data_IF_671515678251
#
_entry.id   IF_671515678251
#
_cell.length_a   1.000
_cell.length_b   1.000
_cell.length_c   1.000
_cell.angle_alpha   90.00
_cell.angle_beta   90.00
_cell.angle_gamma   90.00
#
_symmetry.space_group_name_H-M   'P 1'
#
loop_
_entity.id
_entity.type
_entity.pdbx_description
1 polymer ?
#
# COMPACT_ATOMS: atom_id res chain seq x y z
N UNK A 1 2.18 -18.94 23.50
CA UNK A 1 3.24 -18.54 22.60
C UNK A 1 4.17 -19.45 21.83
N UNK A 2 3.49 -21.00 21.76
CA UNK A 2 4.79 -21.75 21.35
C UNK A 2 4.15 -22.77 19.98
N UNK A 3 2.80 -22.11 18.95
CA UNK A 3 2.83 -22.95 18.10
C UNK A 3 2.94 -21.98 16.68
N UNK A 4 3.67 -21.23 16.75
CA UNK A 4 3.77 -20.33 15.42
C UNK A 4 4.87 -20.63 14.19
N UNK A 5 5.38 -21.18 15.14
CA UNK A 5 6.56 -22.13 14.61
C UNK A 5 7.29 -23.44 14.07
N UNK A 6 6.09 -24.06 14.16
CA UNK A 6 6.02 -25.65 13.78
C UNK A 6 5.18 -25.61 12.79
N UNK A 7 4.54 -24.45 11.67
CA UNK A 7 4.05 -24.54 10.74
C UNK A 7 4.62 -24.35 9.55
N UNK A 8 6.02 -23.78 9.73
CA UNK A 8 6.63 -23.83 8.25
C UNK A 8 6.55 -24.98 7.70
N UNK A 9 6.07 -25.01 6.70
CA UNK A 9 5.21 -26.02 5.75
C UNK A 9 6.11 -26.96 5.15
N UNK A 10 6.85 -27.65 5.07
CA UNK A 10 7.56 -28.75 4.09
C UNK A 10 7.79 -28.01 2.99
N UNK A 11 6.50 -27.69 2.42
CA UNK A 11 6.22 -27.56 1.18
C UNK A 11 6.71 -26.17 0.68
N UNK A 12 6.58 -25.63 1.69
CA UNK A 12 7.01 -24.03 1.39
C UNK A 12 8.64 -23.84 1.22
N UNK A 13 9.02 -24.60 1.94
CA UNK A 13 10.41 -24.59 2.07
C UNK A 13 11.32 -25.34 0.91
N UNK A 14 10.73 -26.35 0.63
CA UNK A 14 11.05 -26.92 -0.63
C UNK A 14 10.61 -26.12 -1.87
N UNK A 15 9.45 -25.23 -1.84
CA UNK A 15 9.55 -24.66 -3.31
C UNK A 15 9.98 -23.22 -3.21
N UNK A 16 10.42 -22.67 -1.84
CA UNK A 16 11.82 -21.54 -2.12
C UNK A 16 12.73 -22.27 -2.28
N UNK A 17 13.44 -23.42 -2.07
CA UNK A 17 14.29 -24.17 -2.10
C UNK A 17 15.11 -24.09 -3.90
N UNK A 18 13.75 -24.56 -4.56
CA UNK A 18 13.76 -24.98 -6.16
C UNK A 18 13.78 -23.70 -6.56
N UNK A 19 13.19 -22.69 -6.13
CA UNK A 19 13.42 -21.33 -6.41
C UNK A 19 14.76 -20.83 -6.44
N UNK A 20 15.00 -20.64 -5.73
CA UNK A 20 16.45 -20.19 -5.03
C UNK A 20 17.65 -21.06 -6.20
N UNK A 21 17.77 -22.37 -6.21
CA UNK A 21 18.38 -23.49 -6.89
C UNK A 21 17.63 -23.03 -8.36
N UNK A 22 17.10 -22.41 -8.97
CA UNK A 22 16.50 -22.80 -10.36
C UNK A 22 17.16 -21.39 -10.70
N UNK A 23 16.97 -20.37 -9.60
CA UNK A 23 17.60 -18.91 -9.74
C UNK A 23 19.35 -19.14 -10.02
N UNK A 24 19.80 -20.07 -9.38
CA UNK A 24 21.17 -20.13 -8.81
C UNK A 24 21.73 -21.09 -10.54
N UNK A 25 20.98 -22.01 -10.95
CA UNK A 25 21.56 -22.37 -11.67
C UNK A 25 21.47 -22.06 -13.22
N UNK A 26 20.20 -20.72 -13.71
CA UNK A 26 19.97 -19.58 -14.52
C UNK A 26 21.25 -18.65 -14.61
N UNK A 27 21.73 -17.81 -13.39
CA UNK A 27 22.75 -17.39 -13.18
C UNK A 27 24.32 -17.95 -13.78
N UNK A 28 24.28 -19.29 -13.84
CA UNK A 28 25.56 -20.06 -13.98
C UNK A 28 25.19 -19.47 -15.56
N UNK A 29 24.19 -19.71 -16.08
CA UNK A 29 23.83 -19.46 -17.74
C UNK A 29 23.93 -18.30 -18.48
N UNK A 30 23.61 -17.35 -17.83
CA UNK A 30 23.58 -15.89 -17.85
C UNK A 30 24.27 -14.91 -17.11
N UNK A 31 25.28 -14.25 -17.85
CA UNK A 31 25.92 -13.36 -17.09
C UNK A 31 26.06 -12.59 -16.09
N UNK A 32 26.43 -12.04 -14.83
CA UNK A 32 26.08 -11.44 -14.06
C UNK A 32 25.48 -10.17 -14.22
N UNK A 33 25.48 -9.41 -15.35
CA UNK A 33 25.17 -8.37 -16.23
C UNK A 33 23.56 -8.93 -16.19
N UNK A 34 23.07 -9.89 -16.64
CA UNK A 34 21.56 -9.78 -16.53
C UNK A 34 20.78 -10.54 -15.75
N UNK A 35 21.78 -12.04 -14.83
CA UNK A 35 20.87 -12.32 -13.72
C UNK A 35 22.11 -12.66 -12.73
N UNK A 36 21.99 -11.81 -11.78
CA UNK A 36 22.97 -11.75 -11.05
C UNK A 36 23.22 -13.00 -9.79
N UNK A 37 23.97 -13.85 -9.40
CA UNK A 37 23.63 -15.14 -8.44
C UNK A 37 23.42 -14.62 -6.95
N UNK A 38 23.02 -15.55 -6.73
CA UNK A 38 21.90 -15.36 -5.04
C UNK A 38 23.18 -15.13 -4.35
N UNK A 39 24.22 -15.56 -4.17
CA UNK A 39 25.50 -15.25 -3.32
C UNK A 39 26.03 -13.58 -3.38
N UNK A 40 26.02 -13.08 -4.98
CA UNK A 40 26.50 -11.49 -5.27
C UNK A 40 25.35 -10.80 -4.57
N UNK A 41 24.12 -11.00 -4.72
CA UNK A 41 22.87 -10.59 -4.04
C UNK A 41 22.75 -10.31 -2.59
N UNK A 42 23.05 -11.46 -2.33
CA UNK A 42 23.07 -11.32 -0.69
C UNK A 42 24.41 -11.26 -0.18
N UNK A 43 25.45 -10.75 -0.81
CA UNK A 43 26.76 -9.51 -0.33
C UNK A 43 26.33 -8.19 -0.41
N UNK A 44 25.22 -7.98 -1.72
CA UNK A 44 25.17 -6.20 -1.79
C UNK A 44 24.12 -6.30 -0.98
N UNK A 45 23.52 -7.43 -0.47
CA UNK A 45 22.33 -6.81 0.60
C UNK A 45 22.85 -6.79 2.15
N UNK A 46 24.26 -7.46 2.46
CA UNK A 46 24.94 -6.96 3.60
C UNK A 46 25.69 -5.50 3.13
N UNK A 47 26.11 -5.21 1.92
CA UNK A 47 26.46 -4.32 2.18
C UNK A 47 25.76 -2.68 2.08
N UNK A 48 24.68 -2.97 1.92
CA UNK A 48 23.48 -1.70 2.17
C UNK A 48 23.20 -1.83 3.65
N UNK A 49 22.94 -2.89 4.29
CA UNK A 49 23.24 -2.73 5.46
C UNK A 49 24.00 -2.52 6.12
N UNK A 50 25.39 -3.00 6.20
CA UNK A 50 26.37 -2.28 6.66
C UNK A 50 26.73 -0.59 6.86
N UNK A 51 26.34 0.03 5.49
CA UNK A 51 26.60 1.38 4.84
C UNK A 51 25.79 2.02 5.38
N UNK A 52 24.07 1.53 6.02
CA UNK A 52 23.04 2.14 6.47
C UNK A 52 21.91 3.00 5.42
N UNK A 53 22.17 2.84 3.90
CA UNK A 53 21.91 2.70 2.65
C UNK A 53 20.48 2.17 3.07
N UNK A 54 20.21 0.98 3.13
CA UNK A 54 19.06 0.78 3.72
C UNK A 54 18.15 1.30 4.62
N UNK A 55 18.45 1.74 5.60
CA UNK A 55 17.57 2.61 6.41
C UNK A 55 17.14 3.89 5.81
N UNK A 56 18.05 4.57 5.33
CA UNK A 56 18.09 5.91 4.38
C UNK A 56 16.91 5.83 3.35
N UNK A 57 17.16 4.91 2.33
CA UNK A 57 16.52 5.18 1.65
C UNK A 57 14.86 4.53 1.69
N UNK A 58 14.70 3.20 2.27
CA UNK A 58 13.45 2.73 2.85
C UNK A 58 12.86 3.69 3.51
N UNK A 59 13.70 4.33 4.61
CA UNK A 59 12.54 5.44 5.71
C UNK A 59 11.69 6.61 4.80
N UNK A 60 12.36 7.22 3.96
CA UNK A 60 12.54 8.10 2.95
C UNK A 60 11.02 7.29 2.04
N UNK A 61 11.10 6.64 1.51
CA UNK A 61 10.03 5.86 0.95
C UNK A 61 8.78 5.43 1.86
N UNK A 62 8.78 5.00 2.59
CA UNK A 62 7.97 4.64 3.85
C UNK A 62 7.17 6.02 4.67
N UNK A 63 7.91 7.21 4.30
CA UNK A 63 7.20 8.18 4.77
C UNK A 63 6.64 9.01 3.98
N UNK A 64 7.34 8.83 2.84
CA UNK A 64 6.14 9.62 1.82
C UNK A 64 4.79 9.03 1.49
N UNK A 65 4.90 7.24 1.52
CA UNK A 65 3.90 6.52 1.66
C UNK A 65 2.92 6.84 2.76
N UNK A 66 3.55 7.03 3.71
CA UNK A 66 2.81 7.18 5.09
C UNK A 66 2.17 8.80 4.75
N UNK A 67 2.45 9.78 4.67
CA UNK A 67 2.20 10.87 4.00
C UNK A 67 1.10 11.01 3.16
N UNK A 68 1.18 10.05 2.08
CA UNK A 68 0.08 10.04 0.54
C UNK A 68 -0.67 8.89 1.12
N UNK A 69 -0.36 8.16 1.75
CA UNK A 69 -1.51 7.22 2.03
C UNK A 69 -2.44 7.88 3.19
N UNK A 70 -2.07 8.07 4.24
CA UNK A 70 -2.37 8.87 5.01
C UNK A 70 -3.79 10.10 4.64
N UNK A 71 -3.07 10.85 3.68
CA UNK A 71 -3.72 12.28 3.14
C UNK A 71 -4.65 11.37 2.47
N UNK A 72 -5.13 10.23 1.60
CA UNK A 72 -6.14 10.00 0.48
C UNK A 72 -6.87 9.07 2.11
N UNK A 73 -6.90 8.40 2.69
CA UNK A 73 -7.57 7.68 3.67
C UNK A 73 -8.66 8.82 4.66
N UNK A 74 -7.88 9.32 5.07
CA UNK A 74 -8.58 10.64 5.67
C UNK A 74 -9.47 11.52 4.57
N UNK A 75 -8.92 12.00 3.06
CA UNK A 75 -9.71 12.62 2.36
C UNK A 75 -11.25 11.45 1.80
N UNK A 76 -10.97 10.16 1.98
CA UNK A 76 -12.03 8.88 1.60
C UNK A 76 -12.74 9.32 2.94
N UNK A 77 -12.68 9.21 4.05
CA UNK A 77 -13.36 9.10 5.28
C UNK A 77 -13.77 10.37 5.20
N UNK A 78 -13.94 11.68 5.02
CA UNK A 78 -14.26 12.89 4.62
C UNK A 78 -15.57 12.88 3.73
N UNK A 79 -15.02 12.20 2.53
CA UNK A 79 -15.88 11.75 1.32
C UNK A 79 -17.57 10.99 1.58
N UNK A 80 -16.96 9.76 2.36
CA UNK A 80 -17.59 9.19 2.38
C UNK A 80 -19.07 9.82 3.85
N UNK A 81 -18.24 10.40 4.71
CA UNK A 81 -19.47 11.16 5.61
C UNK A 81 -19.83 12.26 5.08
N UNK A 82 -19.52 12.76 3.75
CA UNK A 82 -20.43 13.53 2.26
C UNK A 82 -21.52 12.43 2.18
N UNK A 83 -20.74 11.73 1.62
CA UNK A 83 -22.14 10.68 1.01
C UNK A 83 -23.21 9.83 1.72
N UNK A 84 -22.73 10.20 3.27
CA UNK A 84 -23.76 9.68 4.38
C UNK A 84 -24.93 10.62 4.17
N UNK A 85 -24.34 12.00 4.29
CA UNK A 85 -25.45 13.39 3.86
C UNK A 85 -26.53 13.54 3.26
N UNK A 86 -26.73 12.79 1.92
CA UNK A 86 -27.07 13.24 0.99
C UNK A 86 -27.09 11.68 -0.18
N UNK A 87 -28.25 11.64 -0.75
CA UNK A 87 -28.22 10.45 -1.84
C UNK A 87 -27.41 11.79 -2.99
N UNK A 88 -27.86 12.32 -3.20
CA UNK A 88 -27.15 13.39 -4.71
C UNK A 88 -25.94 13.61 -4.33
N UNK A 89 -25.38 13.73 -3.34
CA UNK A 89 -24.29 13.84 -2.87
C UNK A 89 -23.08 12.41 -3.23
N UNK A 90 -23.96 11.93 -2.38
CA UNK A 90 -23.43 10.35 -2.97
C UNK A 90 -23.67 9.57 -4.11
N UNK A 91 -23.80 10.38 -5.29
CA UNK A 91 -23.95 9.77 -7.09
C UNK A 91 -22.66 10.68 -7.23
N UNK A 92 -22.96 11.90 -6.48
CA UNK A 92 -21.30 12.46 -7.06
C UNK A 92 -19.97 12.28 -6.67
N UNK A 93 -19.65 11.73 -5.53
CA UNK A 93 -19.01 11.28 -4.80
C UNK A 93 -18.50 9.80 -5.37
N UNK A 94 -19.32 8.69 -6.15
CA UNK A 94 -19.57 7.67 -6.61
C UNK A 94 -18.47 8.55 -8.11
N UNK A 95 -19.54 9.04 -9.01
CA UNK A 95 -18.73 9.51 -10.18
C UNK A 95 -17.55 9.78 -10.10
N UNK A 96 -17.34 10.92 -9.05
CA UNK A 96 -16.08 11.27 -9.20
C UNK A 96 -14.70 10.41 -8.45
N UNK A 97 -15.45 9.40 -8.24
CA UNK A 97 -14.30 8.10 -7.53
C UNK A 97 -14.26 6.84 -8.66
N UNK A 98 -15.51 7.06 -9.42
CA UNK A 98 -15.21 6.07 -11.23
C UNK A 98 -14.36 6.97 -11.95
N UNK A 99 -14.25 8.22 -11.88
CA UNK A 99 -13.20 8.88 -12.85
C UNK A 99 -11.96 8.78 -12.46
N UNK A 100 -11.66 9.04 -11.39
CA UNK A 100 -10.38 8.66 -10.40
C UNK A 100 -9.51 7.08 -10.68
N UNK A 101 -10.59 6.50 -10.68
CA UNK A 101 -10.44 4.74 -10.96
C UNK A 101 -9.77 4.70 -12.33
N UNK A 102 -10.72 5.56 -13.70
CA UNK A 102 -10.26 5.12 -14.27
C UNK A 102 -9.01 5.53 -15.07
N UNK A 103 -8.63 6.64 -14.57
CA UNK A 103 -6.91 7.58 -14.53
C UNK A 103 -6.20 6.63 -14.35
N UNK A 104 -4.95 6.24 -15.65
CA UNK A 104 -3.58 5.40 -15.17
C UNK A 104 -2.96 6.05 -14.67
N UNK A 105 -2.03 5.00 -13.36
CA UNK A 105 -1.13 5.66 -12.59
C UNK A 105 0.24 6.82 -13.22
N UNK A 106 0.34 6.34 -14.65
CA UNK A 106 1.16 7.29 -15.15
C UNK A 106 0.75 8.71 -15.54
N UNK A 107 -0.82 9.10 -15.55
CA UNK A 107 -1.16 10.01 -16.28
C UNK A 107 -0.43 11.46 -14.65
N UNK A 108 -0.86 10.52 -13.87
CA UNK A 108 -1.12 11.03 -12.20
C UNK A 108 0.59 11.33 -12.08
N UNK A 109 1.29 9.94 -12.17
CA UNK A 109 2.91 10.55 -12.34
C UNK A 109 3.61 11.96 -13.15
N UNK A 110 3.31 12.04 -14.70
CA UNK A 110 3.15 13.11 -15.44
C UNK A 110 2.84 14.37 -14.78
N UNK A 111 1.69 14.30 -14.32
CA UNK A 111 0.94 15.13 -13.38
C UNK A 111 1.46 15.90 -12.77
N UNK A 112 1.84 15.14 -11.73
CA UNK A 112 2.54 15.15 -10.24
C UNK A 112 4.14 15.47 -10.44
N UNK A 113 4.87 15.69 -11.84
CA UNK A 113 5.90 15.73 -11.67
C UNK A 113 5.99 17.61 -12.34
N UNK A 114 4.87 17.53 -13.05
CA UNK A 114 4.49 18.74 -13.70
C UNK A 114 4.39 20.19 -12.85
N UNK A 115 3.52 19.82 -11.53
CA UNK A 115 3.01 20.69 -10.43
C UNK A 115 4.14 20.70 -9.40
N UNK A 116 4.94 19.55 -9.04
CA UNK A 116 5.58 19.80 -7.73
C UNK A 116 7.19 19.52 -8.42
N UNK A 117 7.27 19.51 -9.57
CA UNK A 117 8.71 19.10 -9.77
C UNK A 117 9.31 18.00 -9.37
N UNK A 118 11.07 17.69 -9.36
CA UNK A 118 11.75 16.86 -8.60
C UNK A 118 11.89 17.48 -7.38
N UNK A 119 10.34 16.98 -6.52
CA UNK A 119 10.45 16.63 -5.19
C UNK A 119 9.87 15.62 -4.48
N UNK A 120 9.77 15.03 -3.24
CA UNK A 120 8.70 14.42 -2.14
C UNK A 120 7.54 14.50 -2.76
N UNK A 121 7.06 15.90 -2.86
CA UNK A 121 5.62 15.83 -3.07
C UNK A 121 4.94 14.88 -4.49
N UNK A 122 5.85 14.75 -5.58
CA UNK A 122 5.30 14.37 -6.59
C UNK A 122 4.82 12.62 -5.86
N UNK A 123 5.74 11.72 -5.30
CA UNK A 123 5.16 10.54 -4.92
C UNK A 123 4.21 10.47 -4.31
N UNK A 124 4.06 11.77 -3.22
CA UNK A 124 3.32 12.10 -2.40
C UNK A 124 1.89 12.22 -3.08
N UNK A 125 1.75 13.10 -3.71
CA UNK A 125 0.53 13.24 -4.38
C UNK A 125 0.48 12.13 -5.53
N UNK A 126 1.06 11.56 -5.94
CA UNK A 126 0.65 10.34 -7.00
C UNK A 126 0.10 8.79 -5.93
N UNK A 127 0.90 9.03 -4.76
CA UNK A 127 0.53 7.99 -3.82
C UNK A 127 -1.02 8.46 -3.17
N UNK A 128 -1.56 9.63 -3.16
CA UNK A 128 -2.60 10.28 -2.70
C UNK A 128 -3.90 9.19 -3.47
N UNK A 129 -3.65 10.17 -4.93
CA UNK A 129 -4.52 10.20 -5.91
C UNK A 129 -4.99 8.36 -6.32
N UNK A 130 -3.66 7.76 -6.17
CA UNK A 130 -4.45 6.26 -6.75
C UNK A 130 -4.89 5.55 -5.36
N UNK A 131 -4.90 6.35 -4.33
CA UNK A 131 -4.93 4.95 -2.86
C UNK A 131 -6.54 5.96 -2.82
N UNK A 132 -6.78 7.03 -2.91
CA UNK A 132 -8.02 7.81 -2.51
C UNK A 132 -9.11 7.07 -2.87
N UNK A 133 -9.46 6.94 -4.36
CA UNK A 133 -10.58 5.97 -4.98
C UNK A 133 -10.54 4.97 -4.58
N UNK A 134 -9.68 4.32 -3.99
CA UNK A 134 -9.81 2.62 -3.72
C UNK A 134 -10.39 2.18 -2.55
N UNK A 135 -9.90 3.65 -1.46
CA UNK A 135 -10.75 3.84 0.14
C UNK A 135 -11.97 4.13 -0.60
N UNK A 136 -11.93 5.36 -0.87
CA UNK A 136 -13.70 5.96 -1.09
C UNK A 136 -14.58 5.22 -1.26
N UNK A 137 -14.38 4.28 -2.57
CA UNK A 137 -14.80 3.11 -2.81
C UNK A 137 -15.54 2.02 -1.95
N UNK A 138 -14.41 1.73 -1.16
CA UNK A 138 -14.96 0.51 0.14
C UNK A 138 -15.95 1.21 0.54
N UNK A 139 -15.67 2.77 1.57
CA UNK A 139 -16.13 3.51 2.63
C UNK A 139 -17.64 3.69 1.61
N UNK A 140 -17.72 4.01 0.49
CA UNK A 140 -18.82 4.70 0.26
C UNK A 140 -20.00 3.32 -0.21
N UNK A 141 -19.39 2.27 -0.54
CA UNK A 141 -20.12 1.02 -0.20
C UNK A 141 -20.50 0.37 1.26
N UNK A 142 -19.37 0.68 2.16
CA UNK A 142 -19.55 0.31 3.32
C UNK A 142 -20.65 1.22 3.99
N UNK A 143 -21.08 2.68 3.38
CA UNK A 143 -22.02 3.46 4.26
C UNK A 143 -23.70 3.05 3.29
N UNK A 144 -23.82 2.41 1.71
CA UNK A 144 -24.66 2.40 1.53
C UNK A 144 -25.39 0.86 2.00
N UNK A 145 -24.00 -0.22 2.50
CA UNK A 145 -24.85 -1.26 3.22
C UNK A 145 -25.13 -1.52 4.73
N UNK A 146 -25.02 0.42 5.07
CA UNK A 146 -25.42 0.00 6.58
C UNK A 146 -27.09 -0.95 6.49
N UNK A 147 -27.68 -1.53 7.32
CA UNK A 147 -29.12 -2.17 7.77
C UNK A 147 -30.18 -1.03 7.86
N UNK A 148 -31.05 -0.56 7.10
CA UNK A 148 -32.11 0.33 7.19
C UNK A 148 -32.89 -0.06 9.07
N UNK A 149 -33.09 -1.22 8.67
CA UNK A 149 -33.80 -1.73 9.98
C UNK A 149 -33.05 -1.39 11.57
N UNK A 150 -31.72 -1.34 11.66
CA UNK A 150 -30.78 -0.78 12.89
C UNK A 150 -30.95 0.57 12.86
N UNK A 151 -31.38 1.25 11.66
CA UNK A 151 -31.61 3.19 11.88
C UNK A 151 -33.09 2.91 12.15
N UNK A 152 -34.34 2.81 11.96
CA UNK A 152 -35.42 2.42 12.06
C UNK A 152 -35.59 2.15 14.26
N UNK A 153 -34.49 0.60 14.24
CA UNK A 153 -34.58 0.51 15.46
C UNK A 153 -34.37 1.95 16.46
N UNK A 154 -32.82 2.81 16.15
CA UNK A 154 -32.39 3.71 16.34
C UNK A 154 -33.82 4.56 16.61
N UNK A 155 -34.78 5.19 15.93
CA UNK A 155 -35.77 5.52 15.76
C UNK A 155 -36.86 5.53 17.18
N UNK A 156 -37.06 4.34 17.27
CA UNK A 156 -37.58 3.58 18.51
C UNK A 156 -37.59 3.92 19.66
N UNK A 157 -35.57 3.24 19.46
CA UNK A 157 -35.21 3.80 21.34
C UNK A 157 -34.83 4.88 20.89
N UNK A 158 -35.42 6.09 20.28
CA UNK A 158 -35.37 7.78 20.65
C UNK A 158 -33.60 8.04 20.11
N UNK A 159 -32.72 7.43 19.76
CA UNK A 159 -31.21 7.70 19.55
C UNK A 159 -31.17 8.77 18.71
N UNK A 160 -30.12 9.91 19.28
CA UNK A 160 -30.01 10.94 18.67
C UNK A 160 -28.92 10.91 16.96
N UNK A 161 -29.36 11.64 16.04
CA UNK A 161 -28.28 11.53 15.23
C UNK A 161 -26.79 10.98 15.47
N UNK A 162 -26.34 11.51 16.25
CA UNK A 162 -25.06 11.35 16.57
C UNK A 162 -24.72 10.15 17.20
N UNK A 163 -25.70 9.71 18.41
CA UNK A 163 -25.70 8.17 18.92
C UNK A 163 -26.16 7.13 17.58
N UNK A 164 -26.80 7.32 16.82
CA UNK A 164 -27.38 6.65 15.48
C UNK A 164 -25.76 6.33 14.78
N UNK A 165 -25.00 7.68 14.35
CA UNK A 165 -23.93 7.55 13.34
C UNK A 165 -22.90 6.70 14.42
N UNK A 166 -22.48 7.12 15.70
CA UNK A 166 -21.37 6.44 16.49
C UNK A 166 -21.72 5.11 16.90
N UNK A 167 -22.95 4.55 16.73
CA UNK A 167 -23.39 3.02 17.60
C UNK A 167 -23.95 1.86 16.50
N UNK A 168 -24.05 2.91 15.56
CA UNK A 168 -24.43 1.96 14.10
C UNK A 168 -23.96 2.31 12.79
N UNK A 169 -23.48 3.25 12.55
CA UNK A 169 -23.53 3.71 11.25
C UNK A 169 -21.31 2.99 11.10
N UNK A 170 -20.80 3.82 11.77
CA UNK A 170 -19.29 3.77 12.13
C UNK A 170 -18.94 2.35 12.05
N UNK A 171 -19.49 1.18 13.37
CA UNK A 171 -19.33 0.49 13.73
C UNK A 171 -20.12 -0.77 12.33
N UNK A 172 -20.71 -0.28 11.25
CA UNK A 172 -21.12 -1.04 9.76
C UNK A 172 -20.34 -0.60 9.06
N UNK A 173 -19.85 0.48 9.02
CA UNK A 173 -18.86 1.26 7.83
C UNK A 173 -16.75 0.58 8.07
N UNK A 174 -16.65 0.23 9.54
CA UNK A 174 -15.44 -0.48 10.19
C UNK A 174 -14.66 -0.93 9.04
N UNK A 175 -15.76 -2.23 9.02
CA UNK A 175 -14.78 -3.34 8.34
C UNK A 175 -14.40 -2.99 6.55
N UNK A 176 -15.25 -2.07 5.91
CA UNK A 176 -14.97 -1.64 4.83
C UNK A 176 -14.02 -0.91 5.01
N UNK A 177 -13.86 0.01 5.66
CA UNK A 177 -12.55 1.26 5.95
C UNK A 177 -11.45 0.37 5.92
N UNK A 178 -11.41 -0.86 7.02
CA UNK A 178 -9.80 -1.69 7.05
C UNK A 178 -10.01 -2.67 5.47
N UNK A 179 -10.65 -2.76 5.00
CA UNK A 179 -10.45 -3.95 4.23
C UNK A 179 -10.30 -2.80 2.47
N UNK A 180 -10.40 -1.85 2.27
CA UNK A 180 -10.49 -0.72 1.80
C UNK A 180 -8.88 0.03 2.15
N UNK A 181 -8.40 0.07 3.04
CA UNK A 181 -7.06 0.46 3.70
C UNK A 181 -6.24 -0.46 3.11
N UNK A 182 -6.38 -1.73 3.70
CA UNK A 182 -5.00 -3.13 3.40
C UNK A 182 -4.94 -3.24 1.33
N UNK A 183 -6.01 -2.41 0.86
CA UNK A 183 -6.12 -2.87 -0.64
C UNK A 183 -5.30 -1.69 -1.32
N UNK A 184 -5.53 -0.76 -0.40
CA UNK A 184 -4.82 1.24 -0.87
C UNK A 184 -3.35 0.98 -0.21
N UNK A 185 -3.29 0.35 0.61
CA UNK A 185 -1.77 0.44 1.40
C UNK A 185 -0.89 -0.37 0.47
N UNK A 186 -1.28 -1.96 -0.13
CA UNK A 186 -0.31 -2.75 -0.89
C UNK A 186 -0.62 -1.32 -2.47
N UNK A 187 -1.31 -0.84 -2.78
CA UNK A 187 -1.03 -0.12 -4.12
C UNK A 187 -0.13 1.02 -3.90
N UNK A 188 -0.27 1.72 -2.56
CA UNK A 188 -0.07 2.70 -2.23
C UNK A 188 2.05 2.24 -2.16
N UNK A 189 2.11 1.43 -1.54
CA UNK A 189 3.51 0.37 -1.85
C UNK A 189 4.26 0.01 -2.95
N UNK A 190 3.39 0.11 -3.95
CA UNK A 190 3.70 -0.44 -5.42
C UNK A 190 3.87 0.93 -6.53
N UNK A 191 2.90 1.93 -5.87
CA UNK A 191 3.02 3.24 -7.07
C UNK A 191 3.98 4.17 -6.03
N UNK A 192 4.16 4.30 -5.24
CA UNK A 192 4.90 4.49 -4.70
C UNK A 192 6.18 5.11 -5.17
N UNK A 193 6.69 3.38 -5.25
CA UNK A 193 8.11 3.35 -5.30
C UNK A 193 8.29 3.57 -7.04
N UNK A 194 7.52 3.52 -7.91
CA UNK A 194 7.31 3.84 -9.58
C UNK A 194 7.08 5.24 -9.56
N UNK A 195 6.36 5.93 -8.66
CA UNK A 195 6.79 7.37 -8.80
C UNK A 195 8.22 7.81 -8.40
N UNK A 196 8.97 7.24 -7.20
CA UNK A 196 9.73 7.45 -7.18
C UNK A 196 11.46 7.39 -8.17
N UNK A 197 10.99 6.54 -9.03
CA UNK A 197 11.90 6.34 -10.03
C UNK A 197 12.04 7.38 -11.37
N UNK A 198 11.21 8.47 -11.22
CA UNK A 198 10.89 9.71 -12.02
C UNK A 198 10.85 11.05 -11.37
N UNK A 199 11.05 10.79 -10.36
CA UNK A 199 10.43 12.13 -9.27
C UNK A 199 11.42 13.11 -7.95
N UNK A 200 12.23 12.18 -7.81
CA UNK A 200 12.71 11.90 -6.42
C UNK A 200 14.65 11.87 -6.61
N UNK A 201 15.52 12.08 -5.94
CA UNK A 201 16.69 11.78 -5.51
C UNK A 201 17.29 10.53 -4.34
N UNK A 202 16.09 10.07 -3.95
CA UNK A 202 16.19 9.53 -2.65
C UNK A 202 14.55 8.22 -2.52
N UNK A 203 14.88 7.38 -2.16
CA UNK A 203 13.57 5.84 -1.64
C UNK A 203 14.23 4.89 -2.94
N UNK A 204 13.74 3.69 -2.19
CA UNK A 204 13.72 2.53 -3.07
C UNK A 204 13.96 2.44 -4.63
N UNK A 205 12.83 3.38 -5.21
CA UNK A 205 12.44 3.44 -6.40
C UNK A 205 13.94 4.19 -7.36
N UNK A 206 14.02 5.38 -6.38
CA UNK A 206 15.43 5.94 -7.11
C UNK A 206 16.23 5.18 -6.89
N UNK A 207 17.03 4.36 -6.03
CA UNK A 207 18.09 3.72 -5.80
C UNK A 207 18.06 2.43 -6.99
N UNK A 208 17.01 1.75 -7.11
CA UNK A 208 16.77 0.82 -8.09
C UNK A 208 17.14 1.32 -9.18
N UNK A 209 16.52 2.58 -9.85
CA UNK A 209 16.46 3.32 -10.77
C UNK A 209 17.95 3.81 -11.19
N UNK A 210 18.58 4.00 -10.31
CA UNK A 210 20.35 4.74 -10.20
C UNK A 210 20.97 3.35 -10.86
N UNK A 211 20.32 2.32 -10.10
CA UNK A 211 21.54 1.40 -9.95
C UNK A 211 21.79 0.53 -11.36
N UNK A 212 20.30 0.64 -12.16
CA UNK A 212 20.08 0.33 -13.65
C UNK A 212 20.80 1.61 -14.45
N UNK A 213 20.58 2.27 -14.01
CA UNK A 213 21.36 3.34 -15.17
C UNK A 213 22.92 2.74 -15.53
N UNK A 214 23.40 2.96 -14.26
CA UNK A 214 24.85 2.85 -13.86
C UNK A 214 25.39 0.81 -14.14
N UNK A 215 23.98 0.62 -14.63
CA UNK A 215 24.26 -1.22 -15.28
C UNK A 215 24.90 -1.83 -14.01
N UNK A 216 24.58 -1.76 -12.53
CA UNK A 216 25.34 -2.40 -11.54
C UNK A 216 23.94 -3.05 -11.40
N UNK A 217 23.59 -4.21 -12.16
CA UNK A 217 22.60 -5.02 -12.13
C UNK A 217 22.11 -5.54 -10.68
N UNK A 218 23.39 -6.16 -10.24
CA UNK A 218 23.19 -6.89 -8.60
C UNK A 218 22.41 -6.03 -7.90
N UNK A 219 22.81 -4.89 -7.58
CA UNK A 219 22.12 -3.44 -7.07
C UNK A 219 20.42 -3.80 -7.02
N UNK A 220 20.28 -3.55 -8.15
CA UNK A 220 18.78 -3.49 -8.82
C UNK A 220 18.00 -4.81 -7.90
N UNK A 221 18.44 -6.04 -8.09
CA UNK A 221 17.61 -7.01 -7.93
C UNK A 221 18.05 -7.01 -5.70
N UNK A 222 18.85 -6.67 -5.09
CA UNK A 222 19.17 -6.31 -3.90
C UNK A 222 18.06 -5.09 -3.55
N UNK A 223 17.64 -4.00 -3.98
CA UNK A 223 16.67 -3.33 -4.10
C UNK A 223 15.53 -3.63 -3.96
N UNK A 224 15.27 -5.01 -5.21
CA UNK A 224 13.61 -5.21 -5.58
C UNK A 224 13.40 -6.05 -4.13
N UNK A 225 14.07 -7.15 -3.69
CA UNK A 225 14.40 -7.43 -2.79
C UNK A 225 13.61 -6.59 -1.23
N UNK A 226 14.79 -6.29 -1.25
CA UNK A 226 14.28 -4.95 0.20
C UNK A 226 12.86 -4.56 -0.14
N UNK A 227 12.31 -4.08 -1.41
CA UNK A 227 11.07 -3.96 -1.65
C UNK A 227 10.15 -5.16 -1.14
N UNK A 228 10.33 -6.48 -1.70
CA UNK A 228 9.40 -7.46 -1.35
C UNK A 228 8.95 -7.53 0.43
N UNK A 229 10.62 -7.56 0.69
CA UNK A 229 10.66 -7.54 1.95
C UNK A 229 9.66 -6.92 2.77
N UNK A 230 10.18 -5.10 2.60
CA UNK A 230 9.30 -4.09 3.05
C UNK A 230 7.65 -3.96 3.10
N UNK A 231 7.23 -4.59 1.66
CA UNK A 231 5.71 -5.08 1.74
C UNK A 231 5.46 -6.01 2.64
N UNK A 232 6.19 -7.07 2.49
CA UNK A 232 5.76 -8.68 3.25
C UNK A 232 5.68 -8.09 4.43
N UNK A 233 6.38 -7.61 4.90
CA UNK A 233 6.80 -7.24 6.37
C UNK A 233 5.21 -6.02 6.58
N UNK A 234 5.61 -4.95 6.07
CA UNK A 234 4.21 -4.25 5.97
C UNK A 234 2.93 -4.54 6.36
N UNK A 235 2.46 -5.73 5.18
CA UNK A 235 1.30 -6.58 5.13
C UNK A 235 1.42 -6.35 6.50
N UNK A 236 2.04 -7.97 6.86
CA UNK A 236 1.93 -8.51 8.25
C UNK A 236 1.28 -7.57 9.69
N UNK A 237 2.45 -6.55 9.82
CA UNK A 237 2.59 -6.01 11.01
C UNK A 237 1.53 -5.24 11.18
N UNK A 238 1.13 -4.32 9.63
CA UNK A 238 0.33 -3.20 9.83
C UNK A 238 -0.95 -3.62 9.76
N UNK A 239 -1.82 -4.73 9.15
CA UNK A 239 -2.71 -5.12 8.34
C UNK A 239 -3.52 -6.11 9.27
N UNK A 240 -2.30 -7.33 9.88
CA UNK A 240 -2.94 -8.16 10.77
C UNK A 240 -3.06 -7.99 12.48
N UNK A 241 -2.37 -6.75 12.56
CA UNK A 241 -2.47 -5.80 13.92
C UNK A 241 -3.65 -5.14 14.20
N UNK A 242 -3.93 -4.44 12.95
CA UNK A 242 -5.23 -3.45 13.03
C UNK A 242 -6.45 -4.17 12.98
N UNK A 243 -6.50 -5.47 11.82
CA UNK A 243 -7.76 -6.17 11.93
C UNK A 243 -7.83 -6.71 12.84
N UNK A 244 -6.97 -7.63 13.66
CA UNK A 244 -7.18 -8.17 15.10
C UNK A 244 -7.57 -6.92 16.08
N UNK A 245 -7.17 -5.73 16.24
CA UNK A 245 -7.70 -4.98 17.10
C UNK A 245 -9.00 -4.04 17.06
N UNK A 246 -9.46 -3.91 15.34
CA UNK A 246 -10.71 -3.21 15.08
C UNK A 246 -11.77 -4.44 14.76
N UNK A 247 -11.55 -5.43 14.52
CA UNK A 247 -12.39 -6.60 14.61
C UNK A 247 -12.97 -7.70 16.39
N UNK A 248 -12.20 -7.22 17.06
CA UNK A 248 -12.01 -7.74 18.12
C UNK A 248 -13.47 -8.40 18.47
N UNK A 249 -14.88 -7.31 18.44
CA UNK A 249 -16.33 -7.91 18.52
C UNK A 249 -17.11 -8.48 18.02
N UNK A 250 -16.19 -9.43 16.89
CA UNK A 250 -16.59 -10.30 15.73
C UNK A 250 -16.46 -11.47 15.97
#
# INVERSE_FOLDING_TARGET
>A
MRTWLTRLHLPTLAVAAVVVAGWWLLSLRYGAYVLPSPAAVARGGAEIVATGEIWRHTGASLARIAVGFGGAVLAAVLLALLAFLSRLVRGVVHDLVAVLNSTSVFVWIVISIIWFGLSNWAPIFTTFMITLPVVASNLVEGVASVDRRLLEMGDVYRLSGRQKFTAIVVPSTLPYLVAGMKVGFGLALKVSVVAEIFGVTSGIGYVMNYSREILATQMVFVWALVMIGVMTLTDKLVFDMVSRRLMRWR
#
